data_IF_534782585808
#
_entry.id   IF_534782585808
#
_cell.length_a   1.000
_cell.length_b   1.000
_cell.length_c   1.000
_cell.angle_alpha   90.00
_cell.angle_beta   90.00
_cell.angle_gamma   90.00
#
_symmetry.space_group_name_H-M   'P 1'
#
loop_
_entity.id
_entity.type
_entity.pdbx_description
1 polymer ?
#
# COMPACT_ATOMS: atom_id res chain seq x y z
N UNK A 1 -16.87 -35.07 -61.69
CA UNK A 1 -16.29 -35.63 -60.43
C UNK A 1 -15.11 -34.73 -59.93
N UNK A 2 -14.13 -34.59 -61.18
CA UNK A 2 -12.85 -34.09 -60.90
C UNK A 2 -12.78 -31.85 -60.67
N UNK A 3 -13.99 -31.62 -60.92
CA UNK A 3 -14.30 -30.21 -60.81
C UNK A 3 -14.86 -29.99 -60.09
N UNK A 4 -15.91 -30.43 -58.78
CA UNK A 4 -16.36 -30.33 -57.87
C UNK A 4 -15.14 -30.77 -56.50
N UNK A 5 -14.83 -31.49 -56.80
CA UNK A 5 -13.08 -31.87 -55.69
C UNK A 5 -12.10 -30.48 -55.95
N UNK A 6 -12.13 -29.85 -56.82
CA UNK A 6 -11.38 -28.29 -56.95
C UNK A 6 -12.25 -27.46 -56.41
N UNK A 7 -13.39 -27.70 -56.65
CA UNK A 7 -14.38 -25.95 -56.09
C UNK A 7 -14.64 -26.32 -54.47
N UNK A 8 -14.44 -27.51 -53.91
CA UNK A 8 -14.98 -28.10 -52.74
C UNK A 8 -13.32 -27.44 -51.77
N UNK A 9 -11.75 -28.41 -52.18
CA UNK A 9 -10.63 -27.59 -51.73
C UNK A 9 -10.45 -26.40 -52.03
N UNK A 10 -11.02 -25.65 -52.75
CA UNK A 10 -10.91 -24.16 -52.61
C UNK A 10 -11.76 -22.91 -51.99
N UNK A 11 -13.22 -24.18 -51.43
CA UNK A 11 -13.79 -23.51 -50.61
C UNK A 11 -13.38 -23.43 -49.19
N UNK A 12 -12.49 -25.04 -48.90
CA UNK A 12 -11.79 -25.30 -47.54
C UNK A 12 -10.76 -24.31 -47.26
N UNK A 13 -9.93 -23.92 -47.87
CA UNK A 13 -8.74 -23.42 -47.99
C UNK A 13 -9.80 -21.85 -47.72
N UNK A 14 -10.28 -21.22 -48.27
CA UNK A 14 -10.93 -19.86 -47.93
C UNK A 14 -11.16 -19.59 -46.19
N UNK A 15 -11.98 -21.07 -46.03
CA UNK A 15 -12.70 -20.83 -44.67
C UNK A 15 -11.88 -21.04 -43.30
N UNK A 16 -10.08 -21.42 -43.48
CA UNK A 16 -9.07 -21.48 -43.11
C UNK A 16 -8.39 -19.88 -43.00
N UNK A 17 -8.43 -18.94 -44.13
CA UNK A 17 -8.11 -17.76 -43.90
C UNK A 17 -8.97 -17.05 -42.91
N UNK A 18 -10.44 -17.45 -42.16
CA UNK A 18 -10.85 -16.54 -41.05
C UNK A 18 -10.48 -16.49 -39.90
N UNK A 19 -9.36 -17.18 -39.36
CA UNK A 19 -8.81 -17.18 -38.37
C UNK A 19 -7.98 -16.41 -37.40
N UNK A 20 -7.99 -14.68 -38.06
CA UNK A 20 -7.74 -13.78 -36.92
C UNK A 20 -7.94 -14.05 -35.53
N UNK A 21 -7.54 -14.54 -34.50
CA UNK A 21 -7.64 -14.47 -33.68
C UNK A 21 -7.43 -12.85 -33.38
N UNK A 22 -8.32 -12.27 -33.29
CA UNK A 22 -8.40 -10.61 -32.48
C UNK A 22 -8.02 -10.88 -31.55
N UNK A 23 -7.16 -10.61 -30.89
CA UNK A 23 -6.99 -10.07 -29.19
C UNK A 23 -7.73 -8.77 -29.41
N UNK A 24 -8.45 -9.08 -28.12
CA UNK A 24 -9.52 -7.94 -27.39
C UNK A 24 -8.37 -7.45 -26.48
N UNK A 25 -7.96 -5.89 -27.01
CA UNK A 25 -7.49 -5.53 -25.88
C UNK A 25 -8.51 -4.26 -25.22
N UNK A 26 -8.81 -5.07 -23.66
CA UNK A 26 -9.20 -4.98 -23.04
C UNK A 26 -8.63 -3.43 -22.66
N UNK A 27 -9.23 -2.25 -23.43
CA UNK A 27 -8.86 -0.83 -23.15
C UNK A 27 -8.86 -0.32 -21.63
N UNK A 28 -8.06 -0.48 -20.50
CA UNK A 28 -8.89 0.13 -19.23
C UNK A 28 -8.71 1.40 -19.53
N UNK A 29 -8.97 1.96 -18.94
CA UNK A 29 -8.79 3.49 -18.86
C UNK A 29 -7.79 3.68 -17.65
N UNK A 30 -6.79 4.81 -17.90
CA UNK A 30 -5.75 4.52 -16.48
C UNK A 30 -6.54 5.29 -15.34
N UNK A 31 -6.41 4.81 -14.13
CA UNK A 31 -7.24 4.64 -13.01
C UNK A 31 -5.82 6.24 -12.42
N UNK A 32 -6.93 7.43 -12.09
CA UNK A 32 -6.54 8.57 -11.91
C UNK A 32 -6.57 8.70 -10.53
N UNK A 33 -5.38 9.33 -9.95
CA UNK A 33 -4.84 9.02 -8.53
C UNK A 33 -5.89 10.72 -8.04
N UNK A 34 -6.87 10.70 -6.92
CA UNK A 34 -7.64 11.68 -5.87
C UNK A 34 -6.76 12.18 -5.51
N UNK A 35 -6.95 13.91 -5.41
CA UNK A 35 -6.39 14.74 -4.81
C UNK A 35 -7.22 15.78 -4.07
N UNK A 36 -7.03 15.80 -3.08
CA UNK A 36 -7.25 17.21 -2.30
C UNK A 36 -7.24 18.49 -2.89
N UNK A 37 -8.76 18.86 -3.21
CA UNK A 37 -9.52 20.18 -4.00
C UNK A 37 -9.09 21.13 -3.18
N UNK A 38 -8.27 21.08 -1.95
CA UNK A 38 -7.46 22.30 -1.22
C UNK A 38 -6.69 21.67 -0.05
N UNK A 39 -6.16 22.31 0.28
CA UNK A 39 -4.82 22.23 1.52
C UNK A 39 -5.92 21.91 2.62
N UNK A 40 -5.65 20.75 3.76
CA UNK A 40 -6.74 20.39 5.02
C UNK A 40 -5.55 20.73 5.47
N UNK A 41 -6.24 21.20 7.20
CA UNK A 41 -6.06 21.53 8.31
C UNK A 41 -5.41 20.67 8.92
N UNK A 42 -4.04 20.72 10.05
CA UNK A 42 -3.14 19.68 10.40
C UNK A 42 -4.31 18.78 11.38
N UNK A 43 -5.75 19.17 11.89
CA UNK A 43 -6.38 18.45 12.40
C UNK A 43 -7.01 17.50 12.21
N UNK A 44 -6.88 17.28 10.69
CA UNK A 44 -7.57 16.64 9.74
C UNK A 44 -6.92 15.30 9.22
N UNK A 45 -5.62 15.98 9.34
CA UNK A 45 -4.43 14.75 8.68
C UNK A 45 -4.39 13.61 9.86
N UNK A 46 -3.93 12.13 9.40
CA UNK A 46 -3.52 11.46 10.03
C UNK A 46 -2.17 11.17 9.35
N UNK A 47 -1.31 10.77 10.32
CA UNK A 47 -0.38 10.18 10.38
C UNK A 47 0.07 8.69 9.71
N UNK A 48 0.56 8.47 8.62
CA UNK A 48 0.50 7.09 8.00
C UNK A 48 2.02 6.15 8.25
N UNK A 49 1.52 5.29 8.55
CA UNK A 49 2.91 4.15 8.50
C UNK A 49 2.47 3.37 7.40
N UNK A 50 3.39 2.82 6.39
CA UNK A 50 3.71 1.47 6.07
C UNK A 50 4.58 0.68 5.66
N UNK A 51 4.36 -0.80 6.56
CA UNK A 51 5.53 -1.33 6.92
C UNK A 51 5.88 -2.17 5.73
N UNK A 52 7.28 -2.60 5.20
CA UNK A 52 7.96 -3.03 5.03
C UNK A 52 6.89 -4.43 4.41
N UNK A 53 6.89 -4.72 2.99
CA UNK A 53 5.82 -5.65 2.87
C UNK A 53 6.09 -7.53 3.42
N UNK A 54 5.24 -8.65 3.75
CA UNK A 54 5.83 -9.95 3.26
C UNK A 54 6.44 -9.93 2.19
N UNK A 55 7.41 -11.14 1.87
CA UNK A 55 7.90 -11.25 0.01
C UNK A 55 7.37 -12.44 -0.12
N UNK A 56 6.27 -13.21 0.61
CA UNK A 56 5.30 -14.05 0.27
C UNK A 56 6.44 -14.98 -0.53
N UNK A 57 7.53 -15.58 0.24
CA UNK A 57 8.45 -16.37 0.20
C UNK A 57 8.32 -18.05 0.56
N UNK A 58 7.44 -17.58 1.89
CA UNK A 58 7.25 -18.69 2.95
C UNK A 58 6.28 -19.66 1.64
N UNK A 59 6.31 -21.02 1.83
CA UNK A 59 5.24 -21.85 0.89
C UNK A 59 5.03 -22.60 2.05
N UNK A 60 4.08 -23.82 2.05
CA UNK A 60 3.33 -24.44 2.96
C UNK A 60 4.80 -25.75 3.02
N UNK A 61 5.55 -25.95 2.40
CA UNK A 61 6.80 -26.48 2.25
C UNK A 61 7.83 -26.29 2.61
N UNK A 62 8.17 -24.73 3.43
CA UNK A 62 9.11 -23.92 3.46
C UNK A 62 10.30 -23.54 2.44
N UNK A 63 9.96 -23.87 0.89
CA UNK A 63 10.79 -23.72 0.12
C UNK A 63 10.09 -22.35 -0.54
N UNK A 64 11.07 -21.27 -1.49
CA UNK A 64 10.62 -20.43 -2.23
C UNK A 64 9.58 -21.18 -3.40
N UNK A 65 8.47 -20.25 -3.51
CA UNK A 65 7.91 -20.77 -4.65
C UNK A 65 9.04 -21.14 -6.14
N UNK A 66 8.62 -22.08 -6.81
CA UNK A 66 9.70 -22.72 -7.94
C UNK A 66 9.29 -21.12 -9.12
N UNK A 67 10.00 -21.23 -9.76
CA UNK A 67 10.17 -20.19 -10.52
C UNK A 67 10.33 -18.33 -9.89
N UNK A 68 10.31 -18.37 -8.37
CA UNK A 68 10.46 -16.90 -7.93
C UNK A 68 12.01 -16.68 -7.36
N UNK A 69 12.61 -15.66 -8.31
CA UNK A 69 14.09 -15.43 -7.29
C UNK A 69 13.91 -14.35 -6.21
N UNK A 70 14.27 -15.44 -4.98
CA UNK A 70 14.14 -15.21 -3.47
C UNK A 70 14.94 -13.29 -3.44
N UNK A 71 15.42 -12.80 -3.98
CA UNK A 71 16.39 -11.69 -3.26
C UNK A 71 15.79 -10.46 -4.46
N UNK A 72 15.60 -10.84 -5.98
CA UNK A 72 14.00 -10.04 -6.13
C UNK A 72 13.13 -9.73 -5.39
N UNK A 73 12.52 -10.45 -4.79
CA UNK A 73 11.44 -10.77 -4.13
C UNK A 73 11.67 -9.71 -2.81
N UNK A 74 12.42 -10.09 -2.44
CA UNK A 74 12.95 -9.19 -1.11
C UNK A 74 13.46 -7.51 -1.26
N UNK A 75 13.74 -7.80 -2.55
CA UNK A 75 13.69 -6.24 -3.27
C UNK A 75 12.42 -5.15 -3.81
N UNK A 76 11.34 -6.06 -3.98
CA UNK A 76 10.45 -5.66 -3.63
C UNK A 76 9.21 -5.52 -2.82
N UNK A 77 9.54 -6.34 -2.02
CA UNK A 77 8.83 -5.91 -0.36
C UNK A 77 9.54 -4.43 0.01
N UNK A 78 10.41 -3.80 -0.66
CA UNK A 78 11.03 -2.94 0.13
C UNK A 78 10.64 -1.73 -0.85
N UNK A 79 10.58 -2.23 -1.78
CA UNK A 79 10.70 -1.07 -3.25
C UNK A 79 9.02 -0.61 -3.25
N UNK A 80 8.11 -1.76 -3.14
CA UNK A 80 6.83 -1.04 -3.41
C UNK A 80 5.81 -0.46 -2.65
N UNK A 81 6.31 -0.56 -1.03
CA UNK A 81 5.81 0.73 0.07
C UNK A 81 6.19 1.83 -0.15
N UNK A 82 7.65 2.28 -0.46
CA UNK A 82 7.93 3.88 -0.76
C UNK A 82 7.34 3.90 -2.27
N UNK A 83 6.61 3.28 -3.37
CA UNK A 83 6.07 3.67 -4.33
C UNK A 83 4.82 4.09 -3.43
N UNK A 84 4.54 2.59 -3.27
CA UNK A 84 2.61 4.11 -2.63
C UNK A 84 2.73 4.66 -1.49
N UNK A 85 4.18 5.13 -0.71
CA UNK A 85 4.38 6.21 -0.06
C UNK A 85 4.31 7.51 -0.90
N UNK A 86 5.04 7.13 -1.92
CA UNK A 86 5.02 8.44 -3.02
C UNK A 86 3.75 8.59 -3.48
N UNK A 87 3.32 7.75 -3.67
CA UNK A 87 1.86 8.23 -3.92
C UNK A 87 0.74 8.56 -3.36
N UNK A 88 0.99 8.30 -1.94
CA UNK A 88 -0.16 8.83 -1.06
C UNK A 88 -0.02 10.08 -0.56
N UNK A 89 1.33 10.50 -0.63
CA UNK A 89 1.83 12.07 0.02
C UNK A 89 1.68 13.18 -1.07
N UNK A 90 1.60 12.18 -2.90
CA UNK A 90 1.23 13.50 -3.28
C UNK A 90 -0.68 13.51 -3.21
N UNK A 91 -1.63 13.16 -2.82
CA UNK A 91 -2.91 13.42 -2.81
C UNK A 91 -3.21 14.67 -1.69
N UNK A 92 -2.07 14.62 -0.72
CA UNK A 92 -2.11 15.62 0.04
C UNK A 92 -3.49 15.30 1.35
N UNK A 93 -4.20 14.39 1.20
CA UNK A 93 -5.26 13.99 2.16
C UNK A 93 -4.50 13.37 3.30
N UNK A 94 -3.25 13.09 3.79
CA UNK A 94 -2.60 12.55 4.49
C UNK A 94 -1.57 13.57 5.53
N UNK A 95 -1.32 13.25 6.48
CA UNK A 95 0.14 14.21 7.25
C UNK A 95 0.88 13.51 6.47
N UNK A 96 2.01 12.77 7.64
CA UNK A 96 3.17 12.14 7.11
C UNK A 96 3.15 11.11 6.93
N UNK A 97 3.37 10.62 5.83
CA UNK A 97 3.46 9.18 5.19
C UNK A 97 5.02 8.53 5.21
N UNK A 98 5.29 7.43 6.38
CA UNK A 98 6.41 6.90 6.16
C UNK A 98 6.73 5.70 6.07
N UNK A 99 7.87 5.06 5.60
CA UNK A 99 7.78 3.50 5.58
C UNK A 99 8.63 3.07 6.95
N UNK A 100 8.00 2.02 7.66
CA UNK A 100 8.54 1.55 8.19
C UNK A 100 9.12 -0.09 8.59
N UNK A 101 9.88 -0.61 9.51
CA UNK A 101 10.44 -1.72 9.07
C UNK A 101 9.47 -2.66 9.65
N UNK A 102 8.94 -2.05 10.40
CA UNK A 102 7.76 -3.22 11.23
C UNK A 102 6.66 -2.29 12.13
N UNK A 103 5.29 -2.76 12.62
CA UNK A 103 4.30 -2.07 13.51
C UNK A 103 5.23 -1.28 14.53
N UNK A 104 4.77 0.10 14.87
CA UNK A 104 5.07 0.84 15.52
C UNK A 104 3.77 2.00 16.38
N UNK A 105 3.62 2.27 17.77
CA UNK A 105 2.75 2.78 17.85
C UNK A 105 2.72 4.30 18.00
N UNK A 106 3.79 4.99 16.84
CA UNK A 106 3.63 6.53 16.83
C UNK A 106 2.74 6.40 15.63
N UNK A 107 2.34 5.74 14.94
CA UNK A 107 1.19 6.09 13.63
C UNK A 107 -0.53 5.85 13.94
N UNK A 108 -1.10 6.99 13.25
CA UNK A 108 -2.57 6.96 13.33
C UNK A 108 -3.20 5.53 12.87
N UNK A 109 -2.34 5.25 11.34
CA UNK A 109 -3.10 4.56 10.18
C UNK A 109 -1.51 3.60 10.32
N UNK A 110 -1.64 2.21 10.08
CA UNK A 110 -0.66 1.27 9.88
C UNK A 110 -1.35 0.35 8.22
N UNK A 111 -0.37 0.54 7.21
CA UNK A 111 -0.76 -0.08 5.76
C UNK A 111 0.14 -1.43 6.12
N UNK A 112 -0.24 -2.78 5.90
CA UNK A 112 0.64 -3.84 5.53
C UNK A 112 0.23 -4.65 4.70
N UNK A 113 1.31 -4.98 4.04
CA UNK A 113 1.00 -5.40 2.81
C UNK A 113 1.49 -7.16 2.74
N UNK A 114 1.05 -8.12 1.73
CA UNK A 114 1.74 -9.08 1.23
C UNK A 114 2.11 -9.01 0.04
N UNK A 115 3.32 -9.20 -1.08
CA UNK A 115 2.90 -10.19 -2.44
C UNK A 115 2.78 -11.14 -2.73
N UNK A 116 1.55 -11.32 -3.21
CA UNK A 116 1.39 -12.71 -3.57
C UNK A 116 1.67 -13.21 -5.18
N UNK A 117 1.67 -12.08 -6.08
CA UNK A 117 2.07 -12.45 -7.38
C UNK A 117 3.14 -11.12 -7.83
N UNK A 118 4.08 -11.39 -8.26
CA UNK A 118 5.00 -10.10 -8.99
C UNK A 118 5.95 -11.24 -10.16
N UNK A 119 5.39 -11.58 -11.33
CA UNK A 119 6.22 -12.08 -12.31
C UNK A 119 6.37 -11.21 -13.83
N UNK A 120 6.63 -9.73 -13.54
CA UNK A 120 6.72 -8.72 -14.67
C UNK A 120 5.80 -8.68 -15.64
N UNK A 121 4.76 -9.50 -15.65
CA UNK A 121 3.75 -9.35 -16.21
C UNK A 121 2.18 -9.02 -15.38
N UNK A 122 2.02 -9.59 -14.05
CA UNK A 122 1.39 -9.16 -12.96
C UNK A 122 2.14 -8.88 -12.16
N UNK A 123 1.17 -7.98 -11.20
CA UNK A 123 1.40 -7.93 -9.97
C UNK A 123 0.21 -8.11 -8.88
N UNK A 124 0.62 -8.53 -7.49
CA UNK A 124 -1.19 -8.80 -7.18
C UNK A 124 -0.37 -9.15 -5.45
N UNK A 125 -1.20 -8.24 -4.79
CA UNK A 125 -0.73 -7.83 -3.58
C UNK A 125 -2.08 -7.57 -2.54
N UNK A 126 -1.67 -8.39 -1.51
CA UNK A 126 -2.68 -8.47 -0.39
C UNK A 126 -2.39 -6.94 0.61
N UNK A 127 -3.51 -6.33 0.99
CA UNK A 127 -3.02 -5.44 1.67
C UNK A 127 -3.95 -5.09 2.83
N UNK A 128 -4.00 -4.85 3.78
CA UNK A 128 -4.50 -4.19 4.85
C UNK A 128 -4.29 -3.43 5.97
N UNK A 129 -5.41 -2.51 6.16
CA UNK A 129 -5.68 -1.25 7.26
C UNK A 129 -5.66 -1.32 7.90
N UNK A 130 -4.87 -0.55 8.97
CA UNK A 130 -5.86 -0.45 10.20
C UNK A 130 -5.68 1.02 10.63
N UNK A 131 -6.49 1.60 11.87
CA UNK A 131 -6.16 2.57 12.57
C UNK A 131 -5.51 2.16 13.61
N UNK A 132 -4.81 3.07 14.66
CA UNK A 132 -4.02 3.42 16.03
C UNK A 132 -4.83 2.99 17.07
N UNK A 133 -6.66 2.57 16.81
CA UNK A 133 -7.15 2.02 17.93
C UNK A 133 -7.17 0.15 17.85
N UNK A 134 -6.51 -0.08 16.82
CA UNK A 134 -6.83 -1.69 16.43
C UNK A 134 -8.08 -2.34 15.58
N UNK A 135 -8.75 -1.07 14.96
CA UNK A 135 -9.84 -1.26 13.78
C UNK A 135 -9.28 -1.09 12.69
N UNK A 136 -9.38 -2.78 12.10
CA UNK A 136 -9.22 -3.03 10.58
C UNK A 136 -10.30 -2.10 9.57
N UNK A 137 -9.14 -1.24 8.99
CA UNK A 137 -10.45 -0.56 8.13
C UNK A 137 -10.58 -1.71 6.64
N UNK A 138 -10.17 -2.24 6.17
CA UNK A 138 -9.92 -3.34 5.38
C UNK A 138 -8.97 -3.96 4.48
N UNK A 139 -9.15 -5.47 4.24
CA UNK A 139 -8.46 -5.91 3.60
C UNK A 139 -8.92 -6.31 2.04
N UNK A 140 -7.73 -5.89 1.33
CA UNK A 140 -7.82 -6.23 -0.11
C UNK A 140 -6.87 -6.63 -1.15
N UNK A 141 -7.10 -7.48 -1.78
CA UNK A 141 -6.32 -7.98 -3.20
C UNK A 141 -6.51 -7.65 -4.36
N UNK A 142 -5.20 -6.34 -4.66
CA UNK A 142 -5.30 -5.53 -5.66
C UNK A 142 -4.62 -6.16 -6.53
N UNK A 143 -4.87 -6.25 -7.87
CA UNK A 143 -4.22 -7.16 -9.29
C UNK A 143 -4.01 -6.37 -10.09
N UNK A 144 -3.24 -6.01 -10.81
CA UNK A 144 -2.94 -5.35 -12.17
C UNK A 144 -1.90 -6.18 -13.11
N UNK A 145 -2.31 -6.44 -14.39
CA UNK A 145 -1.76 -6.89 -15.43
C UNK A 145 -1.83 -6.17 -16.85
N UNK A 146 -0.05 -6.45 -17.69
CA UNK A 146 0.15 -5.81 -18.37
C UNK A 146 0.45 -6.87 -19.66
N UNK A 147 -0.32 -6.64 -20.48
CA UNK A 147 0.25 -7.26 -21.77
C UNK A 147 1.75 -6.45 -22.40
N UNK A 148 2.50 -7.58 -22.64
CA UNK A 148 3.77 -7.19 -23.22
C UNK A 148 4.16 -5.90 -24.11
N UNK A 149 2.93 -5.86 -25.17
CA UNK A 149 2.76 -4.77 -26.04
C UNK A 149 2.33 -3.38 -24.92
N UNK A 150 2.04 -3.26 -23.80
CA UNK A 150 1.48 -2.12 -23.01
C UNK A 150 2.79 -1.42 -22.40
N UNK A 151 3.84 -2.18 -21.99
CA UNK A 151 5.22 -1.62 -21.74
C UNK A 151 6.26 -0.94 -22.42
N UNK A 152 5.29 -0.66 -24.09
CA UNK A 152 6.17 0.52 -24.96
C UNK A 152 5.47 1.92 -24.61
N UNK A 153 4.19 2.00 -24.10
CA UNK A 153 3.78 2.89 -23.94
C UNK A 153 4.26 3.71 -22.66
N UNK A 154 4.50 3.33 -21.70
CA UNK A 154 4.95 3.82 -20.38
C UNK A 154 6.41 4.63 -20.94
N UNK A 155 6.93 5.92 -20.42
CA UNK A 155 8.83 5.79 -20.77
C UNK A 155 8.97 5.71 -19.99
N UNK A 156 9.90 4.29 -20.10
CA UNK A 156 10.95 3.86 -19.17
C UNK A 156 11.68 4.99 -18.41
N UNK A 157 11.16 4.96 -17.01
CA UNK A 157 11.96 5.66 -16.34
C UNK A 157 10.99 7.03 -15.44
N UNK A 158 9.93 7.40 -16.06
CA UNK A 158 9.34 8.13 -15.59
C UNK A 158 8.20 7.87 -14.70
N UNK A 159 7.20 6.45 -14.93
CA UNK A 159 5.70 5.98 -14.64
C UNK A 159 6.11 4.52 -13.89
N UNK A 160 5.70 3.46 -12.83
CA UNK A 160 5.78 2.57 -12.77
C UNK A 160 4.94 1.78 -13.86
N UNK A 161 4.93 0.54 -14.28
CA UNK A 161 3.41 -0.14 -15.13
C UNK A 161 2.59 0.20 -14.42
N UNK A 162 2.77 -0.35 -13.48
CA UNK A 162 1.60 -0.80 -12.26
C UNK A 162 0.72 0.27 -11.56
N UNK A 163 1.41 1.71 -11.90
CA UNK A 163 0.52 2.92 -11.26
C UNK A 163 -0.80 2.69 -11.02
N UNK A 164 -1.36 2.29 -11.55
CA UNK A 164 -2.91 2.29 -11.63
C UNK A 164 -3.27 1.56 -10.72
N UNK A 165 -2.37 0.45 -9.86
CA UNK A 165 -2.66 -0.59 -8.86
C UNK A 165 -2.26 0.59 -7.40
N UNK A 166 -1.54 1.25 -7.42
CA UNK A 166 -1.07 2.06 -6.01
C UNK A 166 -1.82 3.46 -6.39
N UNK A 167 -2.26 3.82 -7.79
CA UNK A 167 -3.64 4.91 -7.54
C UNK A 167 -4.92 4.36 -7.04
N UNK A 168 -5.29 2.97 -7.35
CA UNK A 168 -5.80 2.18 -6.52
C UNK A 168 -6.16 2.60 -4.85
N UNK A 169 -5.39 1.72 -4.70
CA UNK A 169 -4.63 1.15 -3.17
C UNK A 169 -4.92 2.71 -2.43
N UNK A 170 -4.52 3.98 -2.76
CA UNK A 170 -4.23 5.07 -2.65
C UNK A 170 -5.80 6.05 -2.03
N UNK A 171 -6.41 5.85 -3.40
CA UNK A 171 -7.63 5.93 -3.51
C UNK A 171 -8.77 5.31 -2.52
N UNK A 172 -8.66 4.05 -2.23
CA UNK A 172 -9.46 3.42 -0.91
C UNK A 172 -9.26 3.47 0.24
N UNK A 173 -7.83 3.71 0.42
CA UNK A 173 -7.51 4.16 2.02
C UNK A 173 -7.90 6.14 2.09
N UNK A 174 -7.89 6.87 0.96
CA UNK A 174 -8.58 7.94 0.80
C UNK A 174 -10.03 7.87 1.35
N UNK A 175 -10.91 7.08 0.82
CA UNK A 175 -12.54 6.73 0.43
C UNK A 175 -12.53 6.25 1.68
N UNK A 176 -12.05 5.54 2.30
CA UNK A 176 -12.26 5.03 3.79
C UNK A 176 -12.12 6.25 5.07
N UNK A 177 -10.77 6.63 5.33
CA UNK A 177 -10.78 7.92 5.93
C UNK A 177 -12.05 9.74 5.70
N UNK A 178 -12.25 9.63 4.39
CA UNK A 178 -13.43 10.16 4.39
C UNK A 178 -14.35 9.69 4.83
N UNK A 179 -14.84 8.50 5.08
CA UNK A 179 -16.30 7.80 5.52
C UNK A 179 -16.08 7.87 7.14
N UNK A 180 -15.38 8.25 7.62
CA UNK A 180 -15.35 8.71 9.46
C UNK A 180 -15.99 9.94 9.97
N UNK A 181 -16.41 9.98 10.78
CA UNK A 181 -16.64 10.87 11.46
C UNK A 181 -15.70 11.73 12.41
N UNK A 182 -16.02 13.23 12.71
CA UNK A 182 -15.32 13.92 12.88
C UNK A 182 -14.85 13.20 14.63
N UNK A 183 -16.07 12.34 15.24
CA UNK A 183 -15.41 11.83 16.51
C UNK A 183 -14.50 10.65 16.13
N UNK A 184 -14.77 9.87 15.53
CA UNK A 184 -13.39 8.86 14.46
C UNK A 184 -12.52 9.24 14.73
N UNK A 185 -12.45 10.27 13.77
CA UNK A 185 -10.59 10.93 13.81
C UNK A 185 -10.24 11.52 14.57
N UNK A 186 -11.08 12.25 15.93
CA UNK A 186 -10.51 12.33 16.93
C UNK A 186 -10.14 11.55 18.05
N UNK A 187 -11.04 10.42 18.28
CA UNK A 187 -10.12 9.49 18.98
C UNK A 187 -9.29 8.22 18.10
N UNK A 188 -8.76 8.42 17.06
CA UNK A 188 -7.78 7.74 16.71
C UNK A 188 -6.40 8.47 16.70
N UNK A 189 -6.43 9.55 17.12
CA UNK A 189 -5.20 10.49 17.48
C UNK A 189 -5.43 10.11 18.69
N UNK A 190 -6.41 10.56 19.20
CA UNK A 190 -6.54 10.25 20.83
C UNK A 190 -5.49 8.87 22.00
N UNK A 191 -6.05 8.03 20.69
CA UNK A 191 -5.72 6.62 21.50
C UNK A 191 -4.19 6.55 20.84
N UNK A 192 -3.92 6.93 19.62
CA UNK A 192 -2.40 6.92 19.49
C UNK A 192 -1.03 7.51 19.95
N UNK A 193 -1.92 8.38 19.98
CA UNK A 193 -1.12 9.39 21.58
C UNK A 193 -0.81 9.01 22.88
N UNK A 194 -2.15 8.02 23.30
CA UNK A 194 -1.91 7.51 25.05
C UNK A 194 -1.34 6.39 24.94
N UNK A 195 -1.75 5.57 23.62
CA UNK A 195 -0.97 4.16 23.61
C UNK A 195 0.70 4.20 23.46
N UNK A 196 1.28 5.00 22.41
CA UNK A 196 2.67 5.52 22.32
C UNK A 196 2.81 6.10 23.90
N UNK A 197 2.03 7.04 24.70
CA UNK A 197 2.58 7.22 26.06
C UNK A 197 2.49 5.78 26.99
N UNK A 198 1.73 4.92 26.86
CA UNK A 198 1.57 3.40 27.48
C UNK A 198 2.53 3.09 27.41
N UNK A 199 3.02 2.66 26.31
CA UNK A 199 4.19 1.94 25.64
C UNK A 199 5.35 2.35 26.21
N UNK A 200 5.57 3.91 26.17
CA UNK A 200 6.48 4.45 27.11
C UNK A 200 6.67 4.24 28.42
N UNK A 201 5.46 4.70 29.26
CA UNK A 201 5.41 4.59 30.71
C UNK A 201 3.67 3.84 30.94
N UNK A 202 4.02 2.79 31.26
CA UNK A 202 2.70 1.51 31.58
C UNK A 202 2.04 2.10 32.40
N UNK A 203 2.95 2.17 33.45
CA UNK A 203 2.65 2.42 35.12
C UNK A 203 1.47 3.87 34.98
N UNK A 204 1.53 4.88 34.26
CA UNK A 204 1.30 6.00 33.95
C UNK A 204 -0.08 6.29 33.16
N UNK A 205 0.65 5.80 32.32
CA UNK A 205 -0.36 5.90 30.84
C UNK A 205 -1.41 4.81 30.92
N UNK A 206 -1.19 3.15 30.86
CA UNK A 206 -2.29 2.39 30.91
C UNK A 206 -3.44 2.44 31.61
N UNK A 207 -3.70 3.35 32.62
CA UNK A 207 -5.09 2.93 33.06
C UNK A 207 -6.12 4.14 31.88
N UNK A 208 -5.37 4.88 31.44
CA UNK A 208 -5.85 5.82 30.30
C UNK A 208 -6.26 4.91 29.05
N UNK A 209 -6.41 3.76 29.09
CA UNK A 209 -6.87 3.25 28.07
C UNK A 209 -7.39 1.69 28.42
N UNK A 210 -8.08 1.61 27.77
CA UNK A 210 -8.58 -0.07 27.90
C UNK A 210 -8.81 -0.97 26.64
N UNK A 211 -8.06 -2.15 26.43
CA UNK A 211 -8.36 -3.11 25.03
C UNK A 211 -9.80 -3.81 25.19
N UNK A 212 -10.87 -4.04 24.74
CA UNK A 212 -11.86 -4.36 24.69
C UNK A 212 -11.60 -6.64 24.17
N UNK A 213 -12.82 -7.34 24.44
CA UNK A 213 -12.37 -8.78 23.79
C UNK A 213 -11.95 -8.58 22.14
N UNK A 214 -12.09 -7.85 21.53
CA UNK A 214 -11.98 -8.01 20.02
C UNK A 214 -10.34 -7.37 19.40
N UNK A 215 -9.52 -6.41 20.80
CA UNK A 215 -8.62 -6.18 20.44
C UNK A 215 -8.54 -4.45 20.43
N UNK A 216 -9.72 -4.07 20.45
CA UNK A 216 -10.02 -2.66 20.26
C UNK A 216 -9.55 -1.84 21.53
N UNK A 217 -8.93 -0.69 20.93
CA UNK A 217 -8.91 -0.23 22.07
C UNK A 217 -9.58 1.26 22.07
N UNK A 218 -10.23 1.65 23.59
CA UNK A 218 -10.72 2.95 23.98
C UNK A 218 -9.89 3.64 24.98
N UNK A 219 -10.71 4.81 25.00
CA UNK A 219 -10.03 5.74 25.88
C UNK A 219 -11.14 6.17 26.77
N UNK A 220 -10.22 5.52 27.95
CA UNK A 220 -11.31 5.12 29.59
C UNK A 220 -11.04 6.25 30.31
N UNK A 221 -10.35 7.69 29.94
CA UNK A 221 -9.64 9.28 30.25
C UNK A 221 -9.05 9.84 29.83
N UNK A 222 -9.15 11.11 30.03
CA UNK A 222 -7.79 11.64 29.25
C UNK A 222 -7.17 12.33 30.48
N UNK A 223 -5.74 12.27 30.37
CA UNK A 223 -4.86 13.42 31.08
C UNK A 223 -4.99 14.64 31.24
N UNK A 224 -5.01 15.20 32.62
CA UNK A 224 -4.89 16.70 32.31
C UNK A 224 -4.32 17.58 30.88
N UNK A 225 -4.93 18.49 30.25
CA UNK A 225 -4.10 18.87 28.89
C UNK A 225 -2.82 19.73 29.68
N UNK A 226 -2.49 20.14 30.74
CA UNK A 226 -1.55 20.69 30.90
C UNK A 226 0.09 19.67 31.67
N UNK A 227 -0.71 18.24 31.60
CA UNK A 227 -0.16 17.22 32.28
C UNK A 227 1.65 17.55 32.16
N UNK A 228 2.35 17.86 33.18
CA UNK A 228 3.80 17.35 32.58
C UNK A 228 4.50 15.95 31.56
N UNK A 229 3.51 14.99 32.49
CA UNK A 229 4.39 14.08 31.94
C UNK A 229 3.81 13.84 30.59
N UNK A 230 2.91 14.20 30.15
CA UNK A 230 2.26 13.90 28.47
C UNK A 230 3.17 14.85 27.69
N UNK A 231 3.46 15.97 27.93
CA UNK A 231 4.32 16.99 27.37
C UNK A 231 5.74 16.09 27.12
N UNK A 232 6.29 15.51 28.11
CA UNK A 232 7.70 14.78 27.94
C UNK A 232 7.51 13.88 27.21
N UNK A 233 6.46 12.95 27.37
CA UNK A 233 6.13 11.42 25.98
C UNK A 233 5.67 12.36 24.64
N UNK A 234 5.10 13.42 24.70
CA UNK A 234 4.73 14.08 23.26
C UNK A 234 6.02 14.24 22.77
N UNK A 235 7.35 15.10 23.19
CA UNK A 235 8.34 15.42 22.84
C UNK A 235 9.07 14.60 22.38
N UNK A 236 9.02 13.05 23.47
CA UNK A 236 9.60 11.86 22.60
C UNK A 236 9.29 11.44 21.54
N UNK A 237 7.96 11.67 21.24
CA UNK A 237 7.04 10.89 19.85
C UNK A 237 7.34 11.85 18.85
N UNK A 238 7.53 13.17 18.84
CA UNK A 238 8.38 13.86 17.81
C UNK A 238 10.23 12.93 17.86
N UNK A 239 10.49 12.95 18.78
CA UNK A 239 11.91 12.20 18.43
C UNK A 239 12.04 10.71 17.94
N UNK A 240 10.53 9.98 18.00
CA UNK A 240 10.23 8.97 17.35
C UNK A 240 10.09 8.64 15.61
N UNK A 241 9.29 9.96 15.69
CA UNK A 241 9.38 10.54 14.14
C UNK A 241 10.13 10.86 13.22
N UNK A 242 11.35 11.14 14.00
CA UNK A 242 12.27 11.89 13.22
C UNK A 242 13.67 10.79 12.93
N UNK A 243 13.46 9.83 14.18
CA UNK A 243 14.22 8.60 13.86
C UNK A 243 13.41 7.72 12.33
N UNK A 244 11.98 7.59 12.40
CA UNK A 244 11.47 6.79 11.57
C UNK A 244 11.56 7.78 10.36
N UNK A 245 11.76 9.19 9.94
CA UNK A 245 11.87 9.88 8.86
C UNK A 245 13.21 9.10 8.24
N UNK A 246 14.22 9.15 9.46
CA UNK A 246 15.46 8.83 9.10
C UNK A 246 15.79 7.81 8.02
N UNK A 247 15.07 6.93 8.83
CA UNK A 247 14.90 5.12 8.59
C UNK A 247 13.96 5.22 7.14
N UNK A 248 13.02 6.10 7.16
CA UNK A 248 12.36 6.17 5.30
C UNK A 248 12.94 6.79 4.78
N UNK A 249 14.36 8.14 4.97
CA UNK A 249 14.97 8.33 3.87
C UNK A 249 16.37 7.38 3.27
N UNK A 250 16.53 6.52 4.69
CA UNK A 250 17.25 4.75 3.53
C UNK A 250 16.32 4.37 2.96
N UNK A 251 14.92 4.12 2.91
CA UNK A 251 14.10 3.82 1.73
C UNK A 251 14.07 4.08 0.59
N UNK A 252 14.04 5.15 0.95
CA UNK A 252 14.02 6.59 -0.30
C UNK A 252 15.56 6.16 -1.37
N UNK A 253 16.16 6.60 -0.70
CA UNK A 253 18.07 6.32 -1.59
C UNK A 253 17.99 5.05 -2.02
N UNK A 254 17.17 3.48 -1.26
CA UNK A 254 16.77 2.45 -1.71
C UNK A 254 16.32 2.20 -3.10
N UNK A 255 15.17 2.60 -3.23
CA UNK A 255 14.32 2.90 -4.05
C UNK A 255 14.78 4.12 -5.38
N UNK A 256 14.88 5.21 -5.06
CA UNK A 256 16.39 5.60 -5.86
C UNK A 256 17.18 5.28 -6.93
N UNK A 257 18.08 3.87 -6.50
CA UNK A 257 19.04 3.06 -6.59
C UNK A 257 19.02 2.31 -7.25
N UNK A 258 16.64 1.34 -7.09
CA UNK A 258 16.43 0.19 -7.82
C UNK A 258 15.46 0.15 -8.71
N UNK A 259 15.36 1.81 -8.61
CA UNK A 259 14.63 2.04 -10.29
C UNK A 259 14.39 1.89 -11.25
N UNK A 260 16.06 1.43 -11.94
CA UNK A 260 16.10 1.19 -13.04
C UNK A 260 16.42 0.07 -13.22
N UNK A 261 16.92 -0.64 -12.11
CA UNK A 261 16.94 -2.29 -12.29
C UNK A 261 15.70 -2.63 -12.04
N UNK A 262 14.56 -2.68 -11.16
CA UNK A 262 13.29 -2.96 -11.27
C UNK A 262 12.16 -2.61 -12.83
N UNK A 263 12.60 -1.65 -13.44
CA UNK A 263 11.93 -1.22 -14.68
C UNK A 263 12.07 -2.37 -15.69
N UNK A 264 13.94 -2.72 -15.45
CA UNK A 264 14.35 -3.91 -16.41
C UNK A 264 14.08 -5.46 -16.26
N UNK A 265 13.35 -5.48 -14.74
CA UNK A 265 13.11 -7.26 -14.88
C UNK A 265 12.26 -7.35 -15.39
#
# INVERSE_FOLDING_TARGET
MKQLTRLMVALLALALLGACSGVKHKDVEPTRISMADKELAESALLDVGIATFDAGLETADGDAPEDVFPDIRKSEARFIPVHLKNTMQRTGYWGAVRVIPSRTEATDVLVTGKILRSDGETLELAIDAYDATGRHWFSHVYEASMEAEEYGVYRRGEEDPFQDLYNTMANDLAKHKASLSSEDFANIRQVSELRFAAWLAPDVFGPYLMEDEDGIWHVKSLPASNDPMLRRVLNIREREYMLIDTLTSHYDVYYANMWDPYVGW
#
